data_IF_690438115283
#
_entry.id   IF_690438115283
#
_cell.length_a   1.000
_cell.length_b   1.000
_cell.length_c   1.000
_cell.angle_alpha   90.00
_cell.angle_beta   90.00
_cell.angle_gamma   90.00
#
_symmetry.space_group_name_H-M   'P 1'
#
loop_
_entity.id
_entity.type
_entity.pdbx_description
1 polymer ?
#
# COMPACT_ATOMS: atom_id res chain seq x y z
N UNK A 1 -18.05 -27.73 -63.40
CA UNK A 1 -17.29 -28.82 -62.57
C UNK A 1 -16.31 -28.29 -61.46
N UNK A 2 -16.70 -27.63 -60.33
CA UNK A 2 -15.68 -27.42 -59.18
C UNK A 2 -15.14 -28.46 -58.69
N UNK A 3 -13.77 -28.75 -58.58
CA UNK A 3 -12.94 -29.48 -58.12
C UNK A 3 -13.34 -28.62 -56.38
N UNK A 4 -14.16 -29.28 -55.48
CA UNK A 4 -13.63 -28.94 -53.89
C UNK A 4 -13.00 -30.14 -53.51
N UNK A 5 -12.20 -30.04 -53.00
CA UNK A 5 -10.82 -29.91 -52.49
C UNK A 5 -11.39 -30.34 -50.89
N UNK A 6 -11.31 -31.72 -50.56
CA UNK A 6 -11.86 -32.45 -49.37
C UNK A 6 -10.55 -32.20 -48.94
N UNK A 7 -10.61 -31.22 -47.65
CA UNK A 7 -9.41 -30.93 -46.78
C UNK A 7 -9.43 -32.72 -46.15
N UNK A 8 -8.48 -33.23 -46.21
CA UNK A 8 -8.47 -34.73 -45.62
C UNK A 8 -8.43 -34.70 -44.23
N UNK A 9 -9.53 -34.99 -43.73
CA UNK A 9 -9.82 -35.32 -42.19
C UNK A 9 -9.31 -37.12 -42.22
N UNK A 10 -7.50 -36.68 -41.88
CA UNK A 10 -7.03 -37.92 -41.64
C UNK A 10 -7.30 -38.24 -40.06
N UNK A 11 -6.57 -39.34 -39.70
CA UNK A 11 -6.75 -39.65 -38.06
C UNK A 11 -6.35 -38.69 -37.47
N UNK A 12 -5.38 -38.32 -37.49
CA UNK A 12 -4.62 -36.98 -36.55
C UNK A 12 -5.25 -35.42 -37.11
N UNK A 13 -6.10 -35.73 -37.38
CA UNK A 13 -6.88 -34.04 -37.88
C UNK A 13 -7.71 -33.65 -36.42
N UNK A 14 -8.00 -34.10 -35.34
CA UNK A 14 -8.44 -33.36 -34.34
C UNK A 14 -7.31 -32.71 -33.15
N UNK A 15 -6.17 -33.83 -33.70
CA UNK A 15 -4.87 -33.73 -32.85
C UNK A 15 -3.74 -32.23 -33.56
N UNK A 16 -4.36 -31.89 -34.58
CA UNK A 16 -3.46 -31.24 -35.40
C UNK A 16 -4.58 -30.09 -35.66
N UNK A 17 -5.66 -29.83 -35.69
CA UNK A 17 -6.93 -28.56 -36.20
C UNK A 17 -6.60 -28.17 -35.65
N UNK A 18 -6.71 -27.44 -34.22
CA UNK A 18 -5.98 -26.53 -33.34
C UNK A 18 -4.59 -25.17 -33.84
N UNK A 19 -3.77 -26.22 -34.01
CA UNK A 19 -2.73 -25.55 -34.81
C UNK A 19 -2.79 -25.33 -36.02
N UNK A 20 -3.47 -26.50 -36.93
CA UNK A 20 -3.95 -26.27 -38.38
C UNK A 20 -4.82 -24.35 -38.33
N UNK A 21 -5.90 -24.03 -37.79
CA UNK A 21 -6.47 -23.20 -37.58
C UNK A 21 -5.89 -21.77 -37.43
N UNK A 22 -4.63 -22.08 -36.47
CA UNK A 22 -4.00 -20.87 -36.33
C UNK A 22 -3.06 -20.26 -37.87
N UNK A 23 -3.09 -21.44 -38.71
CA UNK A 23 -2.46 -20.75 -40.25
C UNK A 23 -3.41 -20.78 -41.24
N UNK A 24 -4.70 -21.07 -40.91
CA UNK A 24 -5.92 -20.95 -41.79
C UNK A 24 -6.74 -19.45 -42.12
N UNK A 25 -5.82 -18.87 -42.80
CA UNK A 25 -5.74 -17.16 -43.24
C UNK A 25 -7.37 -16.95 -43.88
N UNK A 26 -8.00 -18.06 -43.75
CA UNK A 26 -9.60 -17.78 -44.76
C UNK A 26 -11.24 -17.57 -44.06
N UNK A 27 -10.90 -17.60 -42.54
CA UNK A 27 -11.47 -17.47 -42.00
C UNK A 27 -11.29 -16.14 -41.23
N UNK A 28 -12.36 -14.82 -41.84
CA UNK A 28 -12.28 -13.94 -41.76
C UNK A 28 -13.64 -13.08 -40.29
N UNK A 29 -13.41 -14.29 -39.49
CA UNK A 29 -14.02 -13.93 -38.34
C UNK A 29 -13.22 -13.20 -36.87
N UNK A 30 -13.56 -12.13 -36.87
CA UNK A 30 -12.74 -10.76 -35.81
C UNK A 30 -12.43 -11.49 -35.07
N UNK A 31 -12.67 -12.66 -33.80
CA UNK A 31 -11.89 -13.13 -32.98
C UNK A 31 -11.64 -14.61 -32.90
N UNK A 32 -11.04 -14.88 -34.30
CA UNK A 32 -10.23 -15.82 -34.49
C UNK A 32 -8.42 -15.11 -34.41
N UNK A 33 -7.79 -15.95 -33.64
CA UNK A 33 -6.47 -15.40 -33.25
C UNK A 33 -5.61 -16.18 -34.66
N UNK A 34 -4.71 -15.36 -35.07
CA UNK A 34 -4.27 -15.72 -36.59
C UNK A 34 -2.96 -15.90 -36.27
N UNK A 35 -2.02 -16.29 -36.36
CA UNK A 35 -0.28 -16.66 -36.44
C UNK A 35 0.07 -15.38 -37.23
N UNK A 36 -0.57 -15.30 -38.22
CA UNK A 36 0.12 -13.55 -39.39
C UNK A 36 -0.03 -12.55 -38.37
N UNK A 37 -0.85 -12.25 -37.89
CA UNK A 37 -1.18 -11.54 -37.17
C UNK A 37 -0.11 -11.62 -36.16
N UNK A 38 0.05 -12.38 -35.60
CA UNK A 38 1.01 -12.21 -34.39
C UNK A 38 2.32 -11.82 -34.87
N UNK A 39 2.77 -12.27 -36.18
CA UNK A 39 3.95 -12.18 -36.52
C UNK A 39 4.14 -10.47 -36.93
N UNK A 40 3.05 -10.17 -37.45
CA UNK A 40 3.21 -8.82 -37.80
C UNK A 40 3.61 -7.88 -36.26
N UNK A 41 2.50 -8.19 -35.29
CA UNK A 41 2.77 -7.72 -34.08
C UNK A 41 4.09 -7.87 -33.17
N UNK A 42 4.76 -8.93 -33.65
CA UNK A 42 6.12 -9.25 -33.06
C UNK A 42 7.30 -8.86 -34.31
N UNK A 43 6.96 -8.50 -34.87
CA UNK A 43 8.01 -7.39 -35.92
C UNK A 43 7.71 -6.18 -35.64
N UNK A 44 6.47 -5.59 -35.18
CA UNK A 44 6.30 -4.31 -35.19
C UNK A 44 7.23 -3.84 -33.50
N UNK A 45 6.89 -4.76 -32.63
CA UNK A 45 7.59 -4.85 -31.25
C UNK A 45 9.40 -4.80 -31.93
N UNK A 46 9.63 -5.80 -32.14
CA UNK A 46 10.97 -5.81 -32.86
C UNK A 46 11.80 -4.77 -33.46
N UNK A 47 11.28 -4.11 -34.29
CA UNK A 47 11.46 -2.90 -35.45
C UNK A 47 11.81 -1.87 -34.33
N UNK A 48 10.69 -1.46 -33.18
CA UNK A 48 10.67 -1.14 -32.31
C UNK A 48 11.84 -0.25 -31.41
N UNK A 49 12.15 -2.22 -30.93
CA UNK A 49 13.60 -2.30 -30.02
C UNK A 49 14.68 -2.12 -30.82
N UNK A 50 14.76 -2.27 -32.21
CA UNK A 50 15.73 -2.34 -33.15
C UNK A 50 16.27 -0.36 -33.12
N UNK A 51 15.26 0.57 -33.36
CA UNK A 51 15.09 1.60 -33.28
C UNK A 51 15.84 2.40 -32.47
N UNK A 52 15.39 1.83 -30.58
CA UNK A 52 15.92 2.01 -30.05
C UNK A 52 17.33 1.67 -29.61
N UNK A 53 17.95 0.69 -29.85
CA UNK A 53 19.03 0.30 -30.01
C UNK A 53 20.11 1.25 -30.86
N UNK A 54 19.80 1.41 -32.09
CA UNK A 54 20.22 2.55 -33.46
C UNK A 54 20.32 3.65 -33.09
N UNK A 55 19.87 4.40 -31.81
CA UNK A 55 19.32 5.51 -31.48
C UNK A 55 20.88 6.05 -30.98
N UNK A 56 20.39 7.24 -31.26
CA UNK A 56 21.72 8.33 -30.28
C UNK A 56 21.67 8.33 -28.62
N UNK A 57 20.66 7.85 -28.26
CA UNK A 57 20.56 7.41 -26.89
C UNK A 57 19.52 6.14 -26.89
N UNK A 58 20.12 5.36 -27.04
CA UNK A 58 19.81 3.48 -26.53
C UNK A 58 18.86 3.91 -25.31
N UNK A 59 19.49 4.50 -23.96
CA UNK A 59 19.28 4.13 -22.67
C UNK A 59 17.94 5.19 -22.19
N UNK A 60 18.06 6.47 -22.63
CA UNK A 60 16.65 7.20 -22.37
C UNK A 60 15.52 6.87 -23.69
N UNK A 61 15.31 6.11 -24.55
CA UNK A 61 14.37 5.76 -25.41
C UNK A 61 13.79 4.50 -24.69
N UNK A 62 14.66 3.57 -24.32
CA UNK A 62 14.47 2.21 -23.44
C UNK A 62 13.74 2.52 -22.20
N UNK A 63 14.11 3.70 -21.27
CA UNK A 63 13.69 3.99 -20.43
C UNK A 63 11.89 4.82 -20.39
N UNK A 64 11.89 5.62 -21.99
CA UNK A 64 10.44 6.41 -22.13
C UNK A 64 9.63 5.39 -22.64
N UNK A 65 9.87 4.23 -23.08
CA UNK A 65 9.53 3.03 -23.46
C UNK A 65 8.57 2.18 -21.92
N UNK A 66 9.92 2.15 -21.38
CA UNK A 66 9.31 1.20 -20.34
C UNK A 66 8.23 2.49 -19.31
N UNK A 67 8.79 3.26 -19.03
CA UNK A 67 7.76 4.28 -18.34
C UNK A 67 6.34 4.18 -19.06
N UNK A 68 5.99 4.28 -20.40
CA UNK A 68 4.98 4.08 -21.13
C UNK A 68 3.84 2.70 -20.82
N UNK A 69 4.77 1.84 -20.41
CA UNK A 69 4.26 0.84 -20.12
C UNK A 69 4.00 0.76 -18.59
N UNK A 70 4.55 1.11 -17.47
CA UNK A 70 4.46 1.27 -16.30
C UNK A 70 3.14 1.86 -15.87
N UNK A 71 2.95 3.42 -16.61
CA UNK A 71 1.63 4.14 -16.98
C UNK A 71 0.82 3.12 -17.73
N UNK A 72 0.79 2.16 -18.32
CA UNK A 72 -0.59 1.76 -18.64
C UNK A 72 -0.65 2.46 -20.04
N UNK A 73 0.14 2.92 -20.85
CA UNK A 73 -0.01 3.99 -22.05
C UNK A 73 0.36 3.14 -23.18
N UNK A 74 1.18 2.67 -22.95
CA UNK A 74 1.76 1.67 -24.30
C UNK A 74 1.38 0.45 -24.21
N UNK A 75 0.34 0.80 -25.83
CA UNK A 75 -0.87 -0.84 -25.98
C UNK A 75 0.31 -1.62 -26.55
N UNK A 76 1.17 -1.31 -27.26
CA UNK A 76 1.62 -2.35 -28.06
C UNK A 76 2.85 -3.47 -27.77
N UNK A 77 3.52 -3.35 -26.86
CA UNK A 77 4.30 -4.72 -25.97
C UNK A 77 3.08 -5.41 -25.34
N UNK A 78 2.08 -4.88 -24.67
CA UNK A 78 1.38 -5.50 -24.04
C UNK A 78 0.06 -6.42 -24.46
N UNK A 79 -0.14 -5.67 -25.32
CA UNK A 79 -1.34 -6.58 -26.00
C UNK A 79 -0.55 -7.48 -26.69
N UNK A 80 0.37 -7.49 -27.54
CA UNK A 80 1.26 -8.75 -28.47
C UNK A 80 1.52 -9.59 -27.09
N UNK A 81 1.99 -9.08 -26.31
CA UNK A 81 2.15 -10.41 -25.41
C UNK A 81 0.97 -11.39 -24.82
N UNK A 82 -0.46 -10.72 -24.37
CA UNK A 82 -1.79 -10.80 -24.60
C UNK A 82 -2.16 -11.54 -25.49
N UNK A 83 -1.96 -10.84 -26.73
CA UNK A 83 -2.65 -11.79 -28.17
C UNK A 83 -1.91 -13.37 -28.07
N UNK A 84 -0.26 -13.43 -27.83
CA UNK A 84 0.54 -14.29 -27.69
C UNK A 84 -0.05 -15.34 -26.86
N UNK A 85 -0.43 -14.76 -25.91
CA UNK A 85 -1.02 -15.64 -24.37
C UNK A 85 -2.35 -16.35 -24.64
N UNK A 86 -3.06 -15.69 -25.32
CA UNK A 86 -4.49 -16.11 -25.93
C UNK A 86 -4.51 -17.13 -27.09
N UNK A 87 -3.13 -16.79 -27.89
CA UNK A 87 -2.95 -17.84 -28.46
C UNK A 87 -2.53 -18.97 -28.56
N UNK A 88 -1.23 -19.14 -27.21
CA UNK A 88 -0.50 -20.04 -26.43
C UNK A 88 -1.69 -21.12 -26.03
N UNK A 89 -2.99 -20.46 -25.37
CA UNK A 89 -4.08 -20.96 -24.53
C UNK A 89 -5.01 -21.59 -25.36
N UNK A 90 -5.17 -20.81 -26.62
CA UNK A 90 -6.20 -21.77 -27.85
C UNK A 90 -5.69 -23.13 -28.35
N UNK A 91 -4.67 -23.24 -27.68
CA UNK A 91 -4.27 -24.79 -28.68
C UNK A 91 -4.58 -26.05 -27.69
N UNK A 92 -4.87 -25.71 -26.51
CA UNK A 92 -5.26 -26.33 -25.87
C UNK A 92 -4.02 -27.11 -24.81
N UNK A 93 -4.12 -28.17 -23.80
CA UNK A 93 -3.41 -28.94 -23.15
C UNK A 93 -2.04 -29.43 -23.47
N UNK A 94 -2.42 -30.18 -24.26
CA UNK A 94 -1.65 -31.15 -25.71
C UNK A 94 -0.73 -30.04 -26.43
N UNK A 95 -1.00 -29.38 -26.20
CA UNK A 95 0.07 -28.32 -27.07
C UNK A 95 0.23 -27.07 -26.46
N UNK A 96 0.34 -27.11 -24.72
CA UNK A 96 0.85 -25.95 -24.23
C UNK A 96 2.26 -25.59 -24.17
N UNK A 97 3.12 -26.87 -24.37
CA UNK A 97 4.77 -26.33 -24.62
C UNK A 97 4.80 -26.00 -24.87
N UNK A 98 4.73 -26.19 -26.60
CA UNK A 98 4.68 -25.23 -27.75
C UNK A 98 4.20 -24.05 -28.02
N UNK A 99 3.20 -23.83 -27.18
CA UNK A 99 2.47 -22.76 -27.52
C UNK A 99 2.93 -21.12 -26.45
N UNK A 100 3.06 -21.84 -25.07
CA UNK A 100 4.20 -20.98 -24.33
C UNK A 100 5.32 -20.92 -25.25
N UNK A 101 6.40 -21.68 -26.04
CA UNK A 101 7.60 -21.61 -26.39
C UNK A 101 8.20 -20.64 -27.28
N UNK A 102 6.65 -20.92 -28.40
CA UNK A 102 6.64 -19.73 -29.32
C UNK A 102 5.82 -18.62 -29.26
N UNK A 103 4.67 -18.47 -28.55
CA UNK A 103 3.88 -17.07 -28.31
C UNK A 103 3.79 -16.47 -27.30
N UNK A 104 4.78 -17.07 -26.31
CA UNK A 104 4.75 -15.91 -25.00
C UNK A 104 6.56 -15.69 -24.70
N UNK A 105 7.10 -16.88 -24.92
CA UNK A 105 8.39 -16.88 -24.27
C UNK A 105 9.25 -15.66 -25.34
N UNK A 106 9.62 -15.43 -26.17
CA UNK A 106 9.86 -14.41 -27.24
C UNK A 106 9.75 -13.21 -26.66
N UNK A 107 8.35 -12.84 -26.40
CA UNK A 107 7.96 -11.59 -25.96
C UNK A 107 8.43 -11.71 -24.56
N UNK A 108 8.09 -12.50 -23.48
CA UNK A 108 8.91 -12.31 -22.27
C UNK A 108 10.42 -11.81 -22.15
N UNK A 109 11.43 -12.35 -22.75
CA UNK A 109 12.27 -12.15 -22.99
C UNK A 109 12.65 -11.13 -23.66
N UNK A 110 12.26 -10.28 -24.48
CA UNK A 110 11.87 -9.02 -25.02
C UNK A 110 11.89 -8.38 -23.57
N UNK A 111 10.43 -8.35 -23.37
CA UNK A 111 10.08 -7.80 -22.07
C UNK A 111 10.88 -7.51 -20.70
N UNK A 112 11.60 -8.29 -20.51
CA UNK A 112 12.65 -8.38 -19.21
C UNK A 112 14.00 -7.38 -19.39
N UNK A 113 14.36 -7.61 -20.96
CA UNK A 113 15.67 -6.72 -21.35
C UNK A 113 15.16 -5.01 -21.35
N UNK A 114 13.89 -4.90 -21.25
CA UNK A 114 13.35 -3.20 -21.13
C UNK A 114 12.84 -3.19 -20.39
N UNK A 115 12.18 -3.93 -19.50
CA UNK A 115 11.76 -3.85 -17.74
C UNK A 115 12.85 -3.49 -16.87
N UNK A 116 14.16 -4.29 -16.56
CA UNK A 116 15.19 -3.84 -15.87
C UNK A 116 15.66 -2.45 -15.50
N UNK A 117 15.77 -1.83 -16.65
CA UNK A 117 16.63 -0.74 -16.07
C UNK A 117 15.72 0.04 -16.06
N UNK A 118 14.49 0.13 -16.72
CA UNK A 118 13.68 0.73 -16.21
C UNK A 118 12.93 0.79 -14.64
N UNK A 119 12.80 -0.68 -13.93
CA UNK A 119 12.78 -0.66 -12.68
C UNK A 119 13.78 0.27 -11.71
N UNK A 120 14.97 -0.07 -12.09
CA UNK A 120 15.92 0.70 -11.37
C UNK A 120 15.70 2.08 -11.45
N UNK A 121 15.52 2.65 -13.08
CA UNK A 121 14.86 4.22 -13.01
C UNK A 121 14.20 4.39 -12.25
N UNK A 122 12.51 4.28 -12.02
CA UNK A 122 11.84 4.00 -11.03
C UNK A 122 11.92 4.25 -10.06
N UNK A 123 12.98 3.20 -9.28
CA UNK A 123 13.72 3.67 -8.22
C UNK A 123 13.91 4.52 -7.81
N UNK A 124 14.98 5.08 -8.94
CA UNK A 124 15.91 6.59 -8.61
C UNK A 124 15.04 7.31 -8.43
N UNK A 125 13.67 7.68 -9.22
CA UNK A 125 12.64 8.69 -9.46
C UNK A 125 12.07 8.71 -8.14
N UNK A 126 11.45 7.53 -7.08
CA UNK A 126 10.88 7.05 -5.79
C UNK A 126 11.64 8.02 -5.35
N UNK A 127 13.13 7.54 -5.23
CA UNK A 127 13.82 8.55 -3.87
C UNK A 127 14.11 9.92 -4.27
N UNK A 128 13.99 10.09 -5.65
CA UNK A 128 14.35 11.92 -5.28
C UNK A 128 12.97 12.59 -5.29
N UNK A 129 12.10 11.74 -6.20
CA UNK A 129 10.46 12.41 -5.70
C UNK A 129 9.91 12.68 -4.96
N UNK A 130 10.36 11.59 -3.59
CA UNK A 130 8.92 11.49 -2.67
C UNK A 130 9.99 10.76 -1.59
N UNK A 131 10.93 10.35 -1.58
CA UNK A 131 12.09 9.65 -0.47
C UNK A 131 12.50 10.77 0.32
N UNK A 132 13.40 10.83 -0.86
CA UNK A 132 14.22 12.36 -0.12
C UNK A 132 13.48 13.32 1.11
N UNK A 133 12.24 14.12 0.15
CA UNK A 133 11.64 14.99 0.40
C UNK A 133 10.79 14.38 1.84
N UNK A 134 10.74 13.06 2.14
CA UNK A 134 9.84 12.61 2.76
C UNK A 134 10.64 12.59 4.70
N UNK A 135 11.95 11.81 4.06
CA UNK A 135 13.11 11.50 5.15
C UNK A 135 13.62 13.40 5.53
N UNK A 136 13.80 14.06 4.65
CA UNK A 136 14.21 15.72 4.81
C UNK A 136 12.96 16.77 6.01
N UNK A 137 11.71 15.94 5.48
CA UNK A 137 10.69 16.48 6.67
C UNK A 137 10.83 16.01 7.56
N UNK A 138 10.71 14.89 7.94
CA UNK A 138 10.27 13.65 9.10
C UNK A 138 11.71 13.31 9.33
N UNK A 139 12.28 12.96 8.91
CA UNK A 139 13.92 12.05 9.80
C UNK A 139 13.84 12.60 11.17
N UNK A 140 14.29 12.40 12.17
CA UNK A 140 14.15 12.96 13.44
C UNK A 140 13.11 13.52 14.29
N UNK A 141 12.20 13.36 13.84
CA UNK A 141 10.77 13.41 14.63
C UNK A 141 9.86 12.55 14.65
N UNK A 142 8.63 12.77 15.70
CA UNK A 142 7.85 11.88 16.54
C UNK A 142 7.01 12.00 15.78
N UNK A 143 5.98 11.06 15.00
CA UNK A 143 5.73 9.70 15.58
C UNK A 143 7.17 8.72 15.09
N UNK A 144 7.49 9.08 14.17
CA UNK A 144 9.27 8.54 13.88
C UNK A 144 10.14 7.77 14.15
N UNK A 145 10.55 8.89 15.30
CA UNK A 145 11.97 8.76 16.15
C UNK A 145 10.94 9.12 17.61
N UNK A 146 11.52 8.06 18.66
CA UNK A 146 10.91 8.54 19.48
C UNK A 146 12.39 10.06 20.53
N UNK A 147 11.54 11.33 20.23
CA UNK A 147 12.19 11.77 20.07
C UNK A 147 11.44 13.55 20.14
N UNK A 148 11.96 14.49 21.36
CA UNK A 148 11.04 15.30 21.56
C UNK A 148 10.40 16.35 20.29
N UNK A 149 11.27 16.45 18.97
CA UNK A 149 10.60 17.16 17.98
C UNK A 149 9.22 16.42 17.13
N UNK A 150 8.20 17.16 17.10
CA UNK A 150 7.24 16.31 16.47
C UNK A 150 7.04 17.12 14.91
N UNK A 151 6.60 15.92 14.05
CA UNK A 151 6.46 15.81 12.93
C UNK A 151 5.04 16.87 12.56
N UNK A 152 5.04 17.74 11.27
CA UNK A 152 4.42 18.91 10.75
C UNK A 152 3.30 17.65 10.34
N UNK A 153 1.88 17.94 11.38
CA UNK A 153 0.64 17.02 10.56
C UNK A 153 0.15 17.77 9.16
N UNK A 154 0.53 19.24 9.01
CA UNK A 154 -0.44 19.85 7.73
C UNK A 154 0.85 19.40 6.42
N UNK A 155 1.87 19.22 6.99
CA UNK A 155 2.92 18.80 5.94
C UNK A 155 2.87 16.93 5.70
N UNK A 156 2.27 16.25 6.70
CA UNK A 156 2.12 14.82 6.53
C UNK A 156 0.83 14.68 5.77
N UNK A 157 -0.39 15.53 5.45
CA UNK A 157 -1.20 15.25 5.11
C UNK A 157 -0.86 15.64 3.24
N UNK A 158 -0.08 16.51 3.16
CA UNK A 158 0.30 17.17 1.48
C UNK A 158 1.03 15.44 0.96
N UNK A 159 1.56 15.11 1.83
CA UNK A 159 1.90 13.20 1.40
C UNK A 159 1.32 12.39 0.97
N UNK A 160 0.13 12.13 2.11
CA UNK A 160 -0.57 10.98 2.68
C UNK A 160 -1.94 10.77 2.06
N UNK A 161 -2.56 12.64 1.42
CA UNK A 161 -3.98 12.73 1.22
C UNK A 161 -3.76 11.79 -0.39
N UNK A 162 -5.48 10.93 -0.14
CA UNK A 162 -5.27 9.79 -0.94
C UNK A 162 -5.39 10.18 -2.21
N UNK A 163 -6.02 11.31 -2.59
CA UNK A 163 -6.11 11.85 -3.98
C UNK A 163 -4.80 12.57 -4.70
N UNK A 164 -4.55 13.64 -3.69
CA UNK A 164 -3.83 14.89 -3.85
C UNK A 164 -2.14 14.63 -3.39
N UNK A 165 -2.57 13.56 -2.31
CA UNK A 165 -1.04 13.43 -1.69
C UNK A 165 0.06 13.17 -3.18
N UNK A 166 1.65 13.44 -2.30
CA UNK A 166 2.52 13.30 -2.96
C UNK A 166 3.11 12.17 -3.42
N UNK A 167 2.66 10.89 -2.63
CA UNK A 167 2.52 9.57 -2.56
C UNK A 167 1.52 8.98 -3.50
N UNK A 168 0.35 9.64 -3.18
CA UNK A 168 -0.63 8.81 -4.29
C UNK A 168 -0.41 9.63 -5.22
N UNK A 169 0.22 10.92 -5.84
CA UNK A 169 -0.01 11.04 -7.30
C UNK A 169 1.46 10.59 -7.89
N UNK A 170 2.17 9.99 -7.39
CA UNK A 170 3.64 9.20 -7.96
C UNK A 170 2.78 8.26 -8.28
N UNK A 171 2.49 7.14 -7.32
CA UNK A 171 1.76 6.35 -7.90
C UNK A 171 0.38 6.34 -9.13
N UNK A 172 -0.12 7.17 -9.10
CA UNK A 172 -1.03 7.66 -9.94
C UNK A 172 -0.40 8.05 -11.50
N UNK A 173 0.77 8.51 -11.26
CA UNK A 173 1.44 8.88 -12.34
C UNK A 173 2.20 8.22 -13.16
N UNK A 174 2.81 7.33 -12.26
CA UNK A 174 4.18 6.21 -12.84
C UNK A 174 3.61 5.18 -12.69
N UNK A 175 3.12 4.24 -11.99
CA UNK A 175 2.73 2.86 -11.64
C UNK A 175 0.87 2.43 -12.29
N UNK A 176 0.39 3.19 -12.44
CA UNK A 176 -1.16 3.34 -13.34
C UNK A 176 -1.09 1.72 -14.16
N UNK A 177 -0.36 1.22 -14.97
CA UNK A 177 -0.27 0.00 -15.62
C UNK A 177 -0.02 -1.56 -14.79
N UNK A 178 0.00 -1.13 -13.11
CA UNK A 178 1.11 -1.94 -13.06
C UNK A 178 0.67 -2.24 -11.46
N UNK A 179 0.29 -1.13 -11.09
CA UNK A 179 -1.04 -0.98 -9.59
C UNK A 179 -1.73 -0.31 -9.96
N UNK A 180 -2.85 -0.19 -9.42
CA UNK A 180 -4.43 -0.29 -9.08
C UNK A 180 -5.04 -0.11 -7.85
N UNK A 181 -5.59 0.90 -7.22
CA UNK A 181 -6.07 0.90 -5.65
C UNK A 181 -7.64 0.59 -6.23
N UNK A 182 -7.47 -0.23 -5.06
CA UNK A 182 -8.70 -1.17 -4.75
C UNK A 182 -9.65 -0.90 -3.41
N UNK A 183 -10.39 -0.02 -3.90
CA UNK A 183 -10.96 0.48 -2.08
C UNK A 183 -9.56 1.57 -1.45
N UNK A 184 -9.35 1.16 -0.27
CA UNK A 184 -7.94 1.77 0.52
C UNK A 184 -6.65 1.38 0.13
N UNK A 185 -6.60 0.18 -0.56
CA UNK A 185 -5.60 -0.78 -0.79
C UNK A 185 -4.74 -0.43 -2.31
N UNK A 186 -3.14 -0.61 -2.26
CA UNK A 186 -2.82 -0.65 -3.72
C UNK A 186 -2.73 -2.27 -3.56
N UNK A 187 -2.94 -2.55 -5.19
CA UNK A 187 -3.18 -3.82 -5.45
C UNK A 187 -1.98 -4.22 -6.68
N UNK A 188 -0.90 -4.77 -6.90
CA UNK A 188 -0.21 -5.39 -7.85
C UNK A 188 -1.07 -5.63 -9.25
N UNK A 189 -1.10 -4.89 -10.27
CA UNK A 189 -1.60 -5.78 -11.80
C UNK A 189 -0.87 -6.77 -12.51
N UNK A 190 -1.24 -8.28 -11.76
CA UNK A 190 -0.66 -9.38 -11.96
C UNK A 190 -0.50 -9.81 -13.46
N UNK A 191 -1.37 -9.29 -13.94
CA UNK A 191 -1.06 -9.42 -15.49
C UNK A 191 -0.14 -8.39 -16.23
N UNK A 192 -0.10 -7.16 -16.04
CA UNK A 192 1.01 -6.82 -16.37
C UNK A 192 2.16 -6.86 -15.97
N UNK A 193 2.74 -7.32 -14.40
CA UNK A 193 3.92 -7.35 -13.90
C UNK A 193 4.64 -8.69 -13.75
N UNK A 194 4.39 -9.61 -14.99
CA UNK A 194 5.02 -10.83 -15.05
C UNK A 194 6.31 -10.10 -15.87
N UNK A 195 7.39 -10.98 -14.91
CA UNK A 195 9.22 -10.38 -15.12
C UNK A 195 9.42 -8.83 -14.04
N UNK A 196 8.41 -8.41 -13.26
CA UNK A 196 8.67 -7.24 -12.25
C UNK A 196 8.06 -7.89 -11.09
N UNK A 197 8.96 -7.88 -9.91
CA UNK A 197 8.80 -7.87 -8.51
C UNK A 197 8.85 -6.49 -8.06
N UNK A 198 7.96 -6.16 -7.31
CA UNK A 198 7.72 -4.97 -5.91
C UNK A 198 8.16 -5.46 -5.15
N UNK A 199 8.85 -4.40 -4.19
CA UNK A 199 9.13 -4.71 -2.67
C UNK A 199 7.91 -4.90 -1.97
N UNK A 200 8.02 -5.98 -1.37
CA UNK A 200 6.82 -6.47 -0.68
C UNK A 200 7.01 -5.16 0.90
N UNK A 201 7.82 -5.03 0.87
CA UNK A 201 8.20 -3.97 2.03
C UNK A 201 7.41 -2.56 1.78
N UNK A 202 7.80 -1.85 0.38
CA UNK A 202 6.98 -0.84 -0.41
C UNK A 202 5.45 -1.08 -0.42
N UNK A 203 5.11 -2.17 -0.76
CA UNK A 203 3.49 -2.67 -0.60
C UNK A 203 3.02 -2.29 0.47
N UNK A 204 3.64 -3.05 1.81
CA UNK A 204 3.39 -2.81 2.86
C UNK A 204 3.37 -1.40 3.70
N UNK A 205 3.96 -0.43 3.20
CA UNK A 205 4.41 0.66 3.82
C UNK A 205 3.37 1.18 3.35
N UNK A 206 2.88 1.80 1.69
CA UNK A 206 2.40 2.42 0.74
C UNK A 206 0.71 1.68 1.99
N UNK A 207 0.62 0.83 2.16
CA UNK A 207 -0.94 0.53 2.66
C UNK A 207 -1.25 0.91 3.62
N UNK A 208 -0.14 0.74 4.62
CA UNK A 208 -0.19 1.55 5.84
C UNK A 208 -0.36 2.90 6.27
N UNK A 209 0.09 3.54 5.18
CA UNK A 209 0.01 4.77 4.98
C UNK A 209 -1.45 5.63 4.47
N UNK A 210 -1.71 4.63 3.58
CA UNK A 210 -3.28 4.52 3.11
C UNK A 210 -4.39 4.46 4.16
N UNK A 211 -3.82 3.83 4.78
CA UNK A 211 -4.49 3.20 6.44
C UNK A 211 -4.93 4.18 7.10
N UNK A 212 -4.07 4.83 7.48
CA UNK A 212 -3.83 5.79 8.47
C UNK A 212 -4.38 7.06 7.43
N UNK A 213 -4.21 7.55 6.04
CA UNK A 213 -5.52 8.50 5.64
C UNK A 213 -6.66 8.22 5.62
N UNK A 214 -7.49 7.32 5.58
CA UNK A 214 -8.63 7.26 5.60
C UNK A 214 -9.22 7.24 6.62
N UNK A 215 -8.45 7.06 7.94
CA UNK A 215 -8.94 7.22 9.50
C UNK A 215 -8.78 8.48 9.77
N UNK A 216 -7.23 9.42 9.75
CA UNK A 216 -6.89 10.02 10.08
C UNK A 216 -6.94 11.15 9.69
N UNK A 217 -7.11 11.15 8.10
CA UNK A 217 -6.85 12.54 7.23
C UNK A 217 -8.10 12.26 5.96
N UNK A 218 -9.47 12.07 6.68
CA UNK A 218 -10.51 12.20 5.67
C UNK A 218 -10.89 13.16 4.93
N UNK A 219 -10.91 14.61 5.55
CA UNK A 219 -11.22 16.02 4.92
C UNK A 219 -9.74 16.24 4.12
N UNK A 220 -8.95 15.52 3.90
CA UNK A 220 -7.70 16.49 3.30
C UNK A 220 -6.43 17.33 4.26
N UNK A 221 -7.17 17.38 6.01
CA UNK A 221 -6.59 17.48 7.09
C UNK A 221 -6.20 16.56 7.73
N UNK A 222 -5.55 16.76 8.73
CA UNK A 222 -5.36 16.10 10.15
C UNK A 222 -6.66 15.74 10.68
N UNK A 223 -7.00 15.38 11.23
CA UNK A 223 -8.55 15.08 11.70
C UNK A 223 -9.57 14.14 12.02
N UNK A 224 -9.62 13.64 13.33
CA UNK A 224 -10.24 12.58 13.75
C UNK A 224 -11.54 12.54 15.30
N UNK A 225 -12.42 11.85 15.11
CA UNK A 225 -13.31 11.74 16.35
C UNK A 225 -12.87 10.48 16.95
N UNK A 226 -13.13 10.73 18.62
CA UNK A 226 -13.10 9.03 19.30
C UNK A 226 -13.86 9.04 20.64
N UNK A 227 -14.45 8.31 21.37
CA UNK A 227 -14.88 8.76 22.56
C UNK A 227 -13.81 7.87 23.57
N UNK A 228 -13.97 8.63 24.79
CA UNK A 228 -13.23 7.84 25.69
C UNK A 228 -14.19 8.06 27.29
N UNK A 229 -14.29 6.10 27.81
CA UNK A 229 -15.34 6.72 29.06
C UNK A 229 -14.17 6.40 30.19
N UNK A 230 -14.24 7.02 31.29
CA UNK A 230 -13.02 6.31 32.21
C UNK A 230 -13.37 5.24 32.71
N UNK A 231 -12.72 4.24 33.19
CA UNK A 231 -12.62 2.85 34.41
C UNK A 231 -12.60 3.39 35.26
N UNK A 232 -12.51 2.76 36.08
CA UNK A 232 -12.44 2.27 38.45
C UNK A 232 -11.17 1.89 38.00
N UNK A 233 -10.68 2.18 39.04
CA UNK A 233 -9.35 1.68 39.71
C UNK A 233 -9.44 1.68 41.35
N UNK A 234 -8.83 0.70 41.76
CA UNK A 234 -8.23 0.43 43.32
C UNK A 234 -7.87 1.12 43.69
N UNK A 235 -7.85 1.95 44.56
CA UNK A 235 -7.18 3.25 45.50
C UNK A 235 -6.88 4.15 44.68
N UNK A 236 -7.70 4.75 43.39
CA UNK A 236 -7.80 5.70 42.84
C UNK A 236 -8.96 6.92 43.00
N UNK A 237 -9.23 8.01 43.51
CA UNK A 237 -10.03 8.73 43.79
C UNK A 237 -10.77 9.48 42.48
N UNK A 238 -9.77 10.46 41.91
CA UNK A 238 -9.99 11.10 40.93
C UNK A 238 -9.04 10.64 40.15
N UNK A 239 -9.51 10.70 38.65
CA UNK A 239 -8.32 10.73 37.51
C UNK A 239 -9.15 12.32 36.59
N UNK A 240 -8.38 12.70 35.85
CA UNK A 240 -7.92 13.71 35.10
C UNK A 240 -7.12 13.95 34.11
N UNK A 241 -8.03 13.40 32.95
CA UNK A 241 -7.37 13.44 31.40
C UNK A 241 -7.53 15.05 30.82
N UNK A 242 -6.55 15.73 29.90
CA UNK A 242 -6.61 16.75 29.47
C UNK A 242 -5.90 16.92 27.73
N UNK A 243 -6.61 16.77 26.90
CA UNK A 243 -6.14 16.62 25.77
C UNK A 243 -6.82 18.03 24.64
N UNK A 244 -5.67 18.76 24.69
CA UNK A 244 -5.78 19.89 23.28
C UNK A 244 -7.37 21.09 23.89
N UNK A 245 -7.25 21.15 25.74
CA UNK A 245 -7.82 21.69 26.48
C UNK A 245 -9.30 21.41 26.54
N UNK A 246 -9.45 19.88 26.03
CA UNK A 246 -10.56 19.12 26.61
C UNK A 246 -10.19 18.44 27.37
N UNK A 247 -11.61 19.07 28.95
CA UNK A 247 -11.25 18.11 29.90
C UNK A 247 -12.00 16.80 30.43
N UNK A 248 -11.25 15.50 30.68
CA UNK A 248 -12.30 14.95 30.97
C UNK A 248 -12.31 14.29 32.76
N UNK A 249 -12.41 14.95 33.79
CA UNK A 249 -12.52 14.97 35.04
C UNK A 249 -13.76 13.43 35.75
N UNK A 250 -13.37 12.70 35.97
CA UNK A 250 -14.01 11.57 36.74
C UNK A 250 -13.49 11.26 38.28
N UNK A 251 -14.55 11.45 38.95
CA UNK A 251 -14.70 10.99 40.77
C UNK A 251 -15.53 10.14 41.18
N UNK A 252 -15.06 8.89 40.26
CA UNK A 252 -15.91 7.32 40.66
C UNK A 252 -17.46 7.58 40.56
N UNK A 253 -17.60 8.50 39.81
CA UNK A 253 -19.54 8.58 39.69
C UNK A 253 -20.10 7.41 38.47
N UNK A 254 -20.91 7.42 38.19
CA UNK A 254 -21.88 7.01 37.25
C UNK A 254 -21.07 7.13 35.60
N UNK A 255 -19.85 6.14 35.08
CA UNK A 255 -19.28 6.64 34.05
C UNK A 255 -20.08 6.94 32.64
N UNK A 256 -19.57 8.22 32.32
CA UNK A 256 -20.63 8.52 30.52
C UNK A 256 -18.88 8.20 29.82
N UNK A 257 -19.96 8.34 28.47
CA UNK A 257 -19.11 8.87 27.24
C UNK A 257 -18.80 9.98 27.26
N UNK A 258 -17.17 10.23 26.99
CA UNK A 258 -17.13 11.79 26.39
C UNK A 258 -16.46 11.51 24.62
N UNK A 259 -16.86 12.20 23.83
CA UNK A 259 -16.49 12.53 22.46
C UNK A 259 -15.49 13.46 22.54
N UNK A 260 -13.87 13.44 21.93
CA UNK A 260 -12.77 14.61 21.68
C UNK A 260 -12.41 14.72 20.85
N UNK A 261 -12.38 15.50 20.17
CA UNK A 261 -11.82 15.63 18.70
C UNK A 261 -10.10 15.89 18.85
N UNK A 262 -9.52 15.08 17.91
CA UNK A 262 -7.75 15.79 18.03
C UNK A 262 -7.96 16.05 16.37
N UNK A 263 -6.65 16.40 16.18
CA UNK A 263 -6.11 17.73 16.81
C UNK A 263 -7.65 18.56 16.90
N UNK A 264 -7.54 19.24 17.94
CA UNK A 264 -8.47 20.07 18.08
C UNK A 264 -7.18 21.79 18.24
N UNK A 265 -8.31 22.70 17.63
CA UNK A 265 -7.51 24.25 17.93
C UNK A 265 -7.58 25.09 19.15
N UNK A 266 -6.20 24.59 19.04
CA UNK A 266 -6.19 25.29 20.81
C UNK A 266 -4.67 26.47 20.97
N UNK A 267 -4.62 27.45 21.96
CA UNK A 267 -3.12 28.02 21.70
C UNK A 267 -2.35 27.05 23.00
N UNK A 268 -2.72 25.98 23.37
CA UNK A 268 -1.97 25.04 24.19
C UNK A 268 -2.10 23.84 23.97
N UNK A 269 -1.17 23.18 22.59
CA UNK A 269 -2.03 21.49 22.23
C UNK A 269 -1.00 20.93 23.43
N UNK A 270 -1.66 19.88 23.24
CA UNK A 270 -0.95 18.72 24.41
C UNK A 270 -1.94 17.79 24.96
N UNK A 271 -1.80 16.87 25.58
CA UNK A 271 -2.09 15.87 26.20
C UNK A 271 -1.91 15.76 28.10
N UNK A 272 -2.14 15.47 28.70
CA UNK A 272 -1.99 15.33 30.15
C UNK A 272 -2.74 14.41 31.34
N UNK A 273 -2.29 13.83 32.33
CA UNK A 273 -3.08 12.97 32.85
C UNK A 273 -2.77 12.66 33.99
N UNK A 274 -3.59 13.19 35.22
CA UNK A 274 -3.19 13.14 36.66
C UNK A 274 -3.85 12.46 37.34
N UNK A 275 -3.95 11.87 38.74
CA UNK A 275 -4.71 10.66 39.58
C UNK A 275 -4.79 11.81 40.90
N UNK A 276 -5.71 11.44 41.88
CA UNK A 276 -5.78 11.69 43.03
C UNK A 276 -5.94 10.27 43.56
N UNK A 277 -5.09 9.67 44.56
CA UNK A 277 -5.20 8.70 45.47
C UNK A 277 -5.63 8.52 46.54
N UNK A 278 -6.39 7.34 47.23
CA UNK A 278 -6.83 7.32 48.62
C UNK A 278 -6.17 8.06 49.91
N UNK A 279 -4.22 8.00 49.46
CA UNK A 279 -3.72 8.26 50.29
C UNK A 279 -2.74 9.61 49.76
N UNK A 280 -2.95 10.54 48.53
CA UNK A 280 -2.18 10.99 48.67
C UNK A 280 -2.82 11.62 47.72
N UNK A 281 -2.78 13.57 47.18
CA UNK A 281 -3.16 14.42 46.94
C UNK A 281 -2.60 14.36 44.73
N UNK A 282 -2.95 15.29 44.11
CA UNK A 282 -3.08 15.53 43.25
C UNK A 282 -1.81 15.36 42.63
N UNK A 283 -1.10 14.06 41.70
CA UNK A 283 0.18 13.34 41.12
C UNK A 283 -0.14 13.52 39.67
N UNK A 284 0.73 14.17 38.96
CA UNK A 284 1.01 14.23 37.39
C UNK A 284 1.55 12.74 37.18
N UNK A 285 1.09 12.42 36.30
CA UNK A 285 1.42 10.85 35.47
C UNK A 285 2.67 11.36 34.11
N UNK A 286 2.02 12.00 33.33
CA UNK A 286 2.80 12.54 32.06
C UNK A 286 2.35 14.14 31.78
N UNK A 287 2.66 15.56 31.09
CA UNK A 287 2.46 16.00 30.44
C UNK A 287 3.56 16.34 29.72
N UNK A 288 2.65 16.10 28.16
CA UNK A 288 2.83 15.81 26.88
C UNK A 288 2.59 17.12 25.97
N UNK A 289 3.22 18.37 25.82
CA UNK A 289 2.98 19.30 24.89
C UNK A 289 3.24 18.83 23.68
N UNK A 290 2.15 19.69 23.09
CA UNK A 290 2.56 19.83 21.23
C UNK A 290 1.59 19.00 20.75
N UNK A 291 0.88 18.91 19.17
CA UNK A 291 0.13 18.69 18.49
C UNK A 291 0.18 16.87 19.04
N UNK A 292 1.25 16.28 18.85
CA UNK A 292 1.12 14.52 19.12
C UNK A 292 0.94 14.64 20.86
N UNK A 293 0.70 15.28 21.74
CA UNK A 293 0.84 14.99 22.55
C UNK A 293 -0.46 13.48 23.58
N UNK A 294 -1.18 13.63 22.15
CA UNK A 294 -2.35 12.91 22.58
C UNK A 294 -1.52 11.41 21.87
N UNK A 295 -1.20 11.45 21.08
CA UNK A 295 -0.48 9.96 20.60
C UNK A 295 0.89 9.23 21.09
N UNK A 296 1.86 10.29 21.97
CA UNK A 296 2.34 10.18 23.23
C UNK A 296 2.15 9.38 24.07
N UNK A 297 0.72 9.92 24.75
CA UNK A 297 0.23 9.64 25.89
C UNK A 297 -0.22 7.86 25.61
N UNK A 298 -0.94 7.97 24.58
CA UNK A 298 -1.62 6.50 24.13
C UNK A 298 -0.47 5.50 24.05
N UNK A 299 0.89 6.05 23.03
CA UNK A 299 1.84 4.84 23.03
C UNK A 299 2.53 4.46 24.44
N UNK A 300 2.03 5.29 25.71
CA UNK A 300 2.69 5.18 26.97
C UNK A 300 1.26 3.99 27.48
N UNK A 301 0.86 3.35 27.11
CA UNK A 301 -0.64 3.13 27.85
C UNK A 301 -0.63 1.26 27.09
N UNK A 302 -0.96 0.78 28.06
CA UNK A 302 -0.99 -0.69 28.01
C UNK A 302 -2.80 -1.07 27.00
N UNK A 303 -2.32 -1.81 26.12
CA UNK A 303 -3.73 -1.46 25.15
C UNK A 303 -4.10 -2.97 24.88
N UNK A 304 -5.68 -3.38 24.22
CA UNK A 304 -6.16 -4.66 24.37
C UNK A 304 -7.54 -4.25 23.71
N UNK A 305 -8.06 -4.94 22.79
CA UNK A 305 -9.32 -5.13 22.52
C UNK A 305 -10.27 -5.50 23.82
N UNK A 306 -11.14 -4.28 23.73
CA UNK A 306 -12.26 -4.38 24.77
C UNK A 306 -13.58 -5.58 24.33
N UNK A 307 -13.54 -6.28 25.49
CA UNK A 307 -14.64 -7.23 25.22
C UNK A 307 -16.06 -6.34 25.33
N UNK A 308 -17.27 -6.91 24.89
CA UNK A 308 -18.39 -6.28 24.89
C UNK A 308 -18.61 -4.87 24.49
N UNK A 309 -17.36 -4.19 23.85
CA UNK A 309 -17.31 -2.38 23.08
C UNK A 309 -16.83 -2.69 21.91
N UNK A 310 -18.35 -2.84 20.63
CA UNK A 310 -17.60 -2.59 19.28
C UNK A 310 -16.48 -1.42 18.77
N UNK A 311 -15.65 -1.25 18.10
CA UNK A 311 -14.71 -0.78 18.07
C UNK A 311 -13.68 -0.18 19.02
N UNK A 312 -13.59 -1.36 19.96
CA UNK A 312 -13.85 -0.37 21.46
C UNK A 312 -12.02 -1.12 22.08
N UNK A 313 -11.52 0.18 22.57
CA UNK A 313 -9.67 -0.94 23.21
C UNK A 313 -9.81 -0.26 24.93
N UNK A 314 -9.75 -1.21 25.82
CA UNK A 314 -9.05 -0.75 27.05
C UNK A 314 -7.98 -0.23 27.44
N UNK A 315 -7.47 0.67 27.94
CA UNK A 315 -6.38 1.93 28.10
C UNK A 315 -6.45 1.38 29.08
N UNK A 316 -5.00 1.02 29.71
CA UNK A 316 -4.30 0.94 31.39
C UNK A 316 -3.04 1.55 31.29
N UNK A 317 -2.53 2.68 31.89
CA UNK A 317 -1.41 3.63 32.37
C UNK A 317 -1.17 3.07 33.82
N UNK A 318 -0.22 2.48 33.98
CA UNK A 318 0.39 2.33 34.95
C UNK A 318 1.37 3.27 35.62
N UNK A 319 0.47 3.90 36.69
CA UNK A 319 1.37 5.21 37.63
C UNK A 319 2.35 5.20 38.38
N UNK A 320 2.93 5.68 38.95
CA UNK A 320 4.08 5.63 39.71
C UNK A 320 4.56 5.07 41.01
N UNK A 321 3.11 4.89 41.44
CA UNK A 321 3.08 4.29 42.66
C UNK A 321 2.03 2.64 42.69
N UNK A 322 1.79 2.25 41.58
CA UNK A 322 1.37 0.87 40.69
C UNK A 322 0.13 0.97 40.63
N UNK A 323 -0.67 2.13 41.17
CA UNK A 323 -2.12 2.43 40.29
C UNK A 323 -2.46 1.91 39.43
N UNK A 324 -3.73 1.18 38.54
CA UNK A 324 -3.41 1.39 37.20
C UNK A 324 -4.75 3.14 37.04
N UNK A 325 -4.55 3.50 35.91
CA UNK A 325 -5.62 4.70 35.72
C UNK A 325 -6.42 3.80 34.32
N UNK A 326 -7.19 3.38 34.38
CA UNK A 326 -8.16 2.61 33.77
C UNK A 326 -9.34 3.47 32.65
N UNK A 327 -9.08 3.27 31.38
CA UNK A 327 -10.00 4.20 30.30
C UNK A 327 -10.71 2.86 29.02
N UNK A 328 -11.47 3.22 28.70
CA UNK A 328 -12.21 2.39 27.44
C UNK A 328 -12.08 3.45 26.15
N UNK A 329 -11.58 3.42 25.59
CA UNK A 329 -11.77 3.86 23.90
C UNK A 329 -12.84 3.54 23.22
N UNK A 330 -13.40 4.38 22.70
CA UNK A 330 -14.25 3.90 21.49
C UNK A 330 -14.56 4.66 19.99
N UNK A 331 -13.67 4.40 18.82
CA UNK A 331 -13.49 4.71 17.82
C UNK A 331 -14.88 4.92 16.63
N UNK A 332 -14.59 5.71 16.01
CA UNK A 332 -15.98 5.97 15.18
C UNK A 332 -15.59 5.58 13.63
N UNK A 333 -14.50 5.19 13.18
CA UNK A 333 -13.65 4.48 12.61
C UNK A 333 -12.59 3.67 12.62
N UNK A 334 -12.23 2.45 12.32
CA UNK A 334 -10.80 1.54 12.18
C UNK A 334 -10.25 1.96 13.88
N UNK A 335 -9.28 1.99 13.77
CA UNK A 335 -8.53 2.38 15.02
C UNK A 335 -8.59 3.57 15.80
N UNK A 336 -8.97 4.78 14.98
CA UNK A 336 -9.14 5.68 15.44
C UNK A 336 -7.94 6.32 15.47
N UNK A 337 -7.69 6.59 16.80
CA UNK A 337 -6.17 7.60 16.92
C UNK A 337 -5.12 6.75 17.34
N UNK A 338 -5.25 5.39 17.68
CA UNK A 338 -4.28 4.42 17.53
C UNK A 338 -3.74 4.25 16.50
N UNK A 339 -4.27 4.10 15.25
CA UNK A 339 -3.65 4.11 13.66
C UNK A 339 -2.43 4.92 13.58
N UNK A 340 -2.40 5.74 14.15
CA UNK A 340 -1.17 6.79 14.07
C UNK A 340 -0.13 6.06 14.86
N UNK A 341 -0.04 4.91 15.73
CA UNK A 341 0.93 4.24 16.46
C UNK A 341 1.78 3.41 15.52
N UNK A 342 1.25 3.14 14.41
CA UNK A 342 1.57 2.58 13.14
C UNK A 342 2.70 3.35 12.56
N UNK A 343 3.17 4.35 12.74
CA UNK A 343 3.96 5.72 12.26
C UNK A 343 5.11 5.34 12.95
N UNK A 344 5.02 4.77 14.25
CA UNK A 344 6.38 4.39 15.64
C UNK A 344 7.34 3.72 14.10
N UNK A 345 8.85 4.24 14.55
CA UNK A 345 9.69 3.50 13.55
C UNK A 345 9.60 3.09 12.27
N UNK A 346 8.62 4.17 11.54
CA UNK A 346 8.04 3.87 10.21
C UNK A 346 9.16 4.52 9.39
N UNK A 347 9.28 3.43 8.14
CA UNK A 347 10.77 4.11 7.20
C UNK A 347 9.64 3.81 5.78
N UNK A 348 10.37 4.92 5.14
CA UNK A 348 9.31 4.88 3.92
C UNK A 348 10.32 3.56 3.00
N UNK A 349 10.63 3.08 2.57
CA UNK A 349 11.09 1.92 1.15
C UNK A 349 11.98 2.50 0.78
N UNK A 350 13.11 2.71 0.01
CA UNK A 350 13.86 3.07 -0.72
C UNK A 350 13.69 2.48 -2.17
N UNK A 351 13.11 1.58 -2.28
CA UNK A 351 13.11 1.06 -3.88
C UNK A 351 11.63 0.31 -3.61
N UNK A 352 10.95 0.52 -4.75
CA UNK A 352 9.79 0.29 -5.57
C UNK A 352 9.58 -1.28 -6.26
N UNK A 353 10.57 -1.65 -6.92
CA UNK A 353 10.80 -3.13 -7.20
C UNK A 353 11.97 -3.48 -6.87
N UNK A 354 12.01 -4.54 -6.84
CA UNK A 354 13.40 -5.63 -6.48
C UNK A 354 14.20 -5.85 -7.89
N UNK A 355 15.28 -5.15 -7.86
CA UNK A 355 16.66 -5.91 -8.54
C UNK A 355 16.72 -7.24 -8.12
N UNK A 356 16.45 -8.06 -9.26
CA UNK A 356 17.05 -9.83 -9.66
C UNK A 356 18.13 -9.89 -8.73
N UNK A 357 17.68 -10.68 -7.45
CA UNK A 357 18.52 -11.38 -6.34
C UNK A 357 18.26 -11.27 -5.11
N UNK A 358 17.18 -10.76 -4.30
CA UNK A 358 16.48 -10.30 -3.21
C UNK A 358 15.36 -10.73 -2.64
N UNK A 359 15.04 -12.08 -3.33
CA UNK A 359 13.48 -12.91 -2.23
C UNK A 359 13.57 -12.74 -1.42
N UNK A 360 13.06 -11.54 -0.47
CA UNK A 360 12.50 -11.69 1.22
C UNK A 360 10.85 -11.84 0.94
N UNK A 361 10.58 -13.29 1.25
CA UNK A 361 9.09 -13.74 1.44
C UNK A 361 8.93 -13.72 2.50
N UNK A 362 8.25 -12.05 3.52
CA UNK A 362 7.53 -11.72 4.69
C UNK A 362 6.29 -11.96 4.30
N UNK A 363 5.41 -13.02 4.23
CA UNK A 363 3.80 -12.96 3.70
C UNK A 363 3.47 -13.12 5.51
N UNK A 364 4.42 -13.29 6.63
CA UNK A 364 3.65 -13.18 7.57
C UNK A 364 3.30 -12.11 8.71
N UNK A 365 4.23 -11.28 8.59
CA UNK A 365 4.01 -9.87 9.60
C UNK A 365 2.81 -8.94 9.24
N UNK A 366 1.57 -9.14 8.65
CA UNK A 366 0.49 -8.50 8.97
C UNK A 366 0.09 -9.56 9.77
N UNK A 367 0.07 -10.82 10.17
CA UNK A 367 -0.84 -11.35 11.18
C UNK A 367 0.33 -11.14 12.52
N UNK A 368 1.15 -11.11 12.42
CA UNK A 368 2.04 -11.56 13.85
C UNK A 368 1.89 -9.44 14.13
N UNK A 369 1.80 -8.69 13.90
CA UNK A 369 2.13 -7.48 14.43
C UNK A 369 0.58 -7.30 14.92
N UNK A 370 -0.62 -7.46 14.56
CA UNK A 370 -1.49 -7.85 15.22
C UNK A 370 -1.60 -8.52 16.55
N UNK A 371 -1.20 -9.99 16.26
CA UNK A 371 -1.18 -10.96 17.42
C UNK A 371 -0.17 -10.64 18.55
N UNK A 372 0.68 -10.44 18.42
CA UNK A 372 1.21 -9.92 19.77
C UNK A 372 1.39 -8.37 20.28
N UNK A 373 0.47 -7.50 19.37
CA UNK A 373 0.19 -6.42 19.94
C UNK A 373 -1.09 -6.26 20.77
N UNK A 374 -1.97 -7.48 20.54
CA UNK A 374 -2.95 -8.06 21.16
C UNK A 374 -2.78 -8.47 22.45
N UNK A 375 -1.79 -8.80 22.45
CA UNK A 375 -1.17 -9.88 23.99
C UNK A 375 -0.69 -9.37 25.30
N UNK A 376 0.41 -8.28 24.74
CA UNK A 376 0.96 -7.94 25.81
C UNK A 376 0.88 -6.22 26.07
#
# INVERSE_FOLDING_TARGET
MTAQESRLHGPLATTFGLVLALMDNQNNSADMLNLQTYLTRVTQVRLRLQQIAGSSDPQAMMQMLAQTVLQGKSVDLTDTRDYGSLAAAGLGQEWYGFGQTVFVRPMEQAWQQVLTPAAESLNTRWRTAVVDGWNNAFSGRYPFKNVSSDASLPLLAKYLNTDTGRIARFLQNNLSGVLRREGNRWVPDIINTRGLTFNPAFLKAINTLSEIADVAFTTGHAGLHFELRPGTAAGVMQTTLITDNQKLIYVNQMPVWKRFTWPADTEAPGASLSWVSTQAGTRQYADLPGSWGLIRLLEMARRKAAPGVASGWSLSWQAQDGRMLNYTLRTEAGEGPLVLLKLRNFVLPETVFELSGTSAFTGNDEDAGDSVEETD
#
